data_IF_908582675250
#
_entry.id   IF_908582675250
#
_cell.length_a   1.000
_cell.length_b   1.000
_cell.length_c   1.000
_cell.angle_alpha   90.00
_cell.angle_beta   90.00
_cell.angle_gamma   90.00
#
_symmetry.space_group_name_H-M   'P 1'
#
loop_
_entity.id
_entity.type
_entity.pdbx_description
1 polymer ?
#
# COMPACT_ATOMS: atom_id res chain seq x y z
N UNK A 1 31.54 -4.45 28.70
CA UNK A 1 32.24 -3.23 28.32
C UNK A 1 31.05 -2.19 27.89
N UNK A 2 30.44 -1.38 28.25
CA UNK A 2 29.66 -0.75 27.90
C UNK A 2 30.32 0.32 27.00
N UNK A 3 30.62 0.39 25.91
CA UNK A 3 31.21 1.02 24.43
C UNK A 3 30.84 2.45 24.58
N UNK A 4 31.71 3.46 24.28
CA UNK A 4 31.51 4.76 24.75
C UNK A 4 30.17 4.93 23.60
N UNK A 5 29.77 4.90 22.67
CA UNK A 5 29.06 4.93 21.85
C UNK A 5 27.24 4.55 22.34
N UNK A 6 27.55 3.80 22.51
CA UNK A 6 26.14 3.33 23.17
C UNK A 6 25.52 4.42 24.57
N UNK A 7 26.33 4.95 25.51
CA UNK A 7 26.10 5.65 26.35
C UNK A 7 25.68 7.09 25.66
N UNK A 8 26.33 7.35 23.86
CA UNK A 8 25.66 8.37 23.54
C UNK A 8 24.76 8.47 23.21
N UNK A 9 23.82 7.22 22.09
CA UNK A 9 22.67 7.24 21.54
C UNK A 9 21.52 6.88 22.46
N UNK A 10 22.37 6.59 23.75
CA UNK A 10 21.12 6.29 25.10
C UNK A 10 20.83 7.61 25.85
N UNK A 11 21.97 8.48 25.84
CA UNK A 11 21.92 10.05 25.90
C UNK A 11 20.86 10.75 24.73
N UNK A 12 21.59 10.70 24.21
CA UNK A 12 20.39 11.14 23.04
C UNK A 12 18.21 11.03 22.85
N UNK A 13 18.29 9.54 23.05
CA UNK A 13 16.85 9.14 23.31
C UNK A 13 16.50 9.44 24.71
N UNK A 14 17.09 9.57 25.27
CA UNK A 14 16.49 10.19 27.23
C UNK A 14 16.54 11.86 26.51
N UNK A 15 17.09 12.33 26.37
CA UNK A 15 17.08 13.93 25.78
C UNK A 15 16.15 14.41 24.75
N UNK A 16 15.47 13.13 23.80
CA UNK A 16 14.72 13.18 22.49
C UNK A 16 13.19 13.27 23.69
N UNK A 17 13.40 11.67 24.47
CA UNK A 17 12.30 11.82 25.60
C UNK A 17 11.86 12.76 26.56
N UNK A 18 12.65 13.30 27.16
CA UNK A 18 12.53 14.63 27.61
C UNK A 18 11.35 15.74 26.74
N UNK A 19 12.57 16.20 25.81
CA UNK A 19 11.76 17.37 25.24
C UNK A 19 10.18 16.65 24.34
N UNK A 20 10.34 15.51 24.07
CA UNK A 20 8.91 15.05 23.43
C UNK A 20 8.01 14.16 24.50
N UNK A 21 8.08 13.93 25.57
CA UNK A 21 7.70 13.14 26.61
C UNK A 21 8.39 11.47 26.38
N UNK A 22 7.80 10.66 26.97
CA UNK A 22 7.76 8.91 26.56
C UNK A 22 6.29 8.30 26.43
N UNK A 23 5.18 9.85 26.22
CA UNK A 23 4.35 8.79 25.83
C UNK A 23 4.15 9.08 24.36
N UNK A 24 4.97 9.54 23.61
CA UNK A 24 5.02 9.46 22.26
C UNK A 24 5.60 8.19 21.52
N UNK A 25 6.65 7.28 22.36
CA UNK A 25 6.86 5.99 21.35
C UNK A 25 5.36 4.95 21.99
N UNK A 26 4.62 5.01 22.90
CA UNK A 26 3.44 4.30 22.87
C UNK A 26 2.30 4.81 21.60
N UNK A 27 2.54 6.48 21.71
CA UNK A 27 1.37 6.42 20.44
C UNK A 27 2.17 6.47 18.61
N UNK A 28 3.02 6.66 18.68
CA UNK A 28 3.51 6.25 17.27
C UNK A 28 3.51 4.64 17.30
N UNK A 29 3.68 4.08 17.98
CA UNK A 29 3.62 2.53 17.79
C UNK A 29 2.16 2.29 17.53
N UNK A 30 1.19 3.06 18.65
CA UNK A 30 -0.19 2.98 18.09
C UNK A 30 -0.58 3.10 17.04
N UNK A 31 0.08 4.47 16.52
CA UNK A 31 -0.54 5.02 15.09
C UNK A 31 0.08 4.12 13.77
N UNK A 32 1.45 3.62 13.78
CA UNK A 32 1.62 2.16 12.99
C UNK A 32 1.07 0.91 13.15
N UNK A 33 0.81 0.52 13.86
CA UNK A 33 -0.29 -0.33 14.43
C UNK A 33 -1.07 -0.01 13.59
N UNK A 34 -2.46 0.70 13.95
CA UNK A 34 -3.57 1.07 13.10
C UNK A 34 -3.01 1.37 11.94
N UNK A 35 -2.38 1.88 11.37
CA UNK A 35 -1.45 2.31 9.52
C UNK A 35 -1.61 0.69 9.07
N UNK A 36 -0.77 -0.20 9.70
CA UNK A 36 -0.63 -1.41 9.22
C UNK A 36 -1.95 -2.28 8.99
N UNK A 37 -3.03 -2.15 10.04
CA UNK A 37 -4.02 -3.13 9.77
C UNK A 37 -4.95 -2.01 8.66
N UNK A 38 -4.79 -0.83 8.75
CA UNK A 38 -5.90 -0.49 7.43
C UNK A 38 -5.29 -1.07 6.38
N UNK A 39 -3.67 -0.89 6.13
CA UNK A 39 -2.78 -1.48 4.82
C UNK A 39 -3.34 -3.05 4.30
N UNK A 40 -3.08 -3.68 5.79
CA UNK A 40 -3.71 -5.30 5.69
C UNK A 40 -5.31 -5.39 4.98
N UNK A 41 -6.19 -4.82 5.68
CA UNK A 41 -7.00 -5.14 5.41
C UNK A 41 -7.49 -4.04 4.07
N UNK A 42 -7.27 -2.97 3.41
CA UNK A 42 -7.05 -2.54 2.04
C UNK A 42 -6.60 -3.66 1.20
N UNK A 43 -5.43 -4.33 1.31
CA UNK A 43 -5.03 -5.57 0.78
C UNK A 43 -5.56 -6.13 0.83
N UNK A 44 -6.52 -6.97 1.77
CA UNK A 44 -7.40 -8.14 1.45
C UNK A 44 -8.63 -7.77 1.43
N UNK A 45 -9.09 -6.78 0.91
CA UNK A 45 -10.34 -6.36 0.04
C UNK A 45 -9.54 -6.73 -1.26
N UNK A 46 -9.47 -8.14 -1.90
CA UNK A 46 -9.68 -8.32 -2.68
C UNK A 46 -10.94 -7.48 -3.79
N UNK A 47 -10.49 -6.37 -5.10
CA UNK A 47 -11.75 -5.67 -5.64
C UNK A 47 -12.64 -6.92 -5.61
N UNK A 48 -13.43 -7.11 -5.54
CA UNK A 48 -14.49 -7.87 -5.69
C UNK A 48 -14.19 -8.40 -7.08
N UNK A 49 -14.75 -9.29 -7.40
CA UNK A 49 -14.58 -9.91 -8.94
C UNK A 49 -15.44 -9.01 -9.92
N UNK A 50 -16.44 -8.55 -9.71
CA UNK A 50 -17.26 -7.82 -10.46
C UNK A 50 -16.94 -6.24 -10.57
N UNK A 51 -15.99 -5.83 -9.53
CA UNK A 51 -15.81 -4.20 -10.02
C UNK A 51 -14.32 -4.48 -10.44
N UNK A 52 -13.38 -5.28 -10.76
CA UNK A 52 -12.33 -5.81 -11.95
C UNK A 52 -12.75 -5.94 -13.04
N UNK A 53 -14.46 -6.79 -13.15
CA UNK A 53 -14.64 -6.71 -14.39
C UNK A 53 -15.20 -5.48 -15.39
N UNK A 54 -15.78 -4.91 -14.36
CA UNK A 54 -16.04 -3.34 -15.02
C UNK A 54 -14.83 -2.47 -15.10
N UNK A 55 -13.86 -2.59 -14.57
CA UNK A 55 -12.87 -1.62 -14.84
C UNK A 55 -12.02 -2.16 -15.71
N UNK A 56 -12.21 -3.23 -16.06
CA UNK A 56 -11.44 -4.12 -17.58
C UNK A 56 -12.16 -3.35 -18.72
N UNK A 57 -13.81 -3.76 -18.50
CA UNK A 57 -14.65 -3.36 -19.82
C UNK A 57 -14.25 -1.85 -20.14
N UNK A 58 -14.75 -0.57 -18.91
CA UNK A 58 -14.11 0.33 -19.01
C UNK A 58 -12.59 0.65 -19.69
N UNK A 59 -11.62 0.47 -19.42
CA UNK A 59 -10.18 0.41 -19.74
C UNK A 59 -10.45 -0.08 -21.46
N UNK A 60 -11.29 -1.09 -22.16
CA UNK A 60 -11.04 -1.57 -22.72
C UNK A 60 -11.52 -0.56 -24.22
N UNK A 61 -12.99 -0.31 -23.21
CA UNK A 61 -13.83 0.88 -24.20
C UNK A 61 -12.97 2.21 -24.16
N UNK A 62 -12.28 2.75 -23.48
CA UNK A 62 -11.26 4.22 -23.41
C UNK A 62 -10.42 3.65 -24.76
N UNK A 63 -9.69 2.35 -24.41
CA UNK A 63 -8.53 1.94 -25.38
C UNK A 63 -9.59 1.61 -27.37
N UNK A 64 -10.41 2.02 -27.13
CA UNK A 64 -11.11 1.72 -28.36
C UNK A 64 -11.14 0.25 -28.82
N UNK A 65 -11.28 -0.49 -27.71
CA UNK A 65 -11.03 -2.28 -28.14
C UNK A 65 -12.70 -2.40 -27.64
N UNK A 66 -12.72 -3.79 -28.86
CA UNK A 66 -14.61 -4.05 -28.90
C UNK A 66 -15.02 -5.31 -27.61
N UNK A 67 -15.60 -4.93 -26.83
CA UNK A 67 -15.83 -5.82 -25.81
C UNK A 67 -16.81 -6.71 -25.97
N UNK A 68 -17.47 -6.94 -26.84
CA UNK A 68 -18.64 -7.28 -27.39
C UNK A 68 -18.62 -8.91 -28.31
N UNK A 69 -18.58 -10.19 -27.57
CA UNK A 69 -18.54 -11.11 -27.65
C UNK A 69 -17.05 -11.81 -27.49
N UNK A 70 -16.24 -11.39 -26.56
CA UNK A 70 -15.33 -11.56 -26.12
C UNK A 70 -14.54 -12.13 -25.20
N UNK A 71 -13.68 -13.10 -24.83
CA UNK A 71 -13.81 -13.70 -23.41
C UNK A 71 -12.78 -12.24 -22.89
N UNK A 72 -13.22 -12.31 -21.04
CA UNK A 72 -12.09 -11.20 -20.45
C UNK A 72 -10.36 -11.72 -20.83
N UNK A 73 -9.70 -12.41 -20.82
CA UNK A 73 -8.54 -13.32 -21.22
C UNK A 73 -7.99 -12.51 -22.67
N UNK A 74 -9.50 -12.40 -23.38
CA UNK A 74 -9.03 -11.87 -24.91
C UNK A 74 -8.78 -10.52 -24.93
N UNK A 75 -9.81 -9.59 -24.23
CA UNK A 75 -9.62 -8.32 -24.29
C UNK A 75 -8.39 -7.72 -23.39
N UNK A 76 -8.12 -8.60 -22.12
CA UNK A 76 -6.81 -7.98 -21.14
C UNK A 76 -5.66 -8.61 -21.68
N UNK A 77 -5.73 -9.61 -22.75
CA UNK A 77 -4.57 -9.64 -23.97
C UNK A 77 -4.60 -8.83 -25.12
N UNK A 78 -5.65 -7.87 -25.62
CA UNK A 78 -5.31 -6.95 -26.17
C UNK A 78 -5.42 -5.65 -26.09
N UNK A 79 -5.42 -5.29 -24.45
CA UNK A 79 -4.95 -3.96 -23.79
C UNK A 79 -3.13 -4.16 -23.55
N UNK A 80 -2.96 -5.73 -23.00
CA UNK A 80 -2.12 -5.71 -23.19
C UNK A 80 -0.80 -5.46 -24.26
N UNK A 81 -1.28 -6.07 -25.50
CA UNK A 81 -0.30 -5.55 -26.96
C UNK A 81 -0.97 -4.01 -27.03
N UNK A 82 -2.01 -3.02 -26.91
CA UNK A 82 -2.09 -1.80 -27.04
C UNK A 82 -1.17 -1.09 -26.29
N UNK A 83 -1.02 -1.59 -25.30
CA UNK A 83 -0.21 -0.95 -23.93
C UNK A 83 1.44 -1.01 -23.88
N UNK A 84 1.74 -2.01 -25.17
CA UNK A 84 3.31 -2.21 -25.40
C UNK A 84 3.48 -1.67 -26.75
N UNK A 85 2.39 -1.91 -27.17
CA UNK A 85 2.82 -0.86 -28.90
C UNK A 85 2.83 0.41 -28.69
#
# INVERSE_FOLDING_TARGET
>A
MITSWETIIIAIIILALIIWGPQKLPEFARAIGQARREFEKASREEPKKEDLDEQIIKLAKELGISTEGKTKEQILQEIAEKAKK
#
